data_IF_896559003553
#
_entry.id   IF_896559003553
#
_cell.length_a   1.000
_cell.length_b   1.000
_cell.length_c   1.000
_cell.angle_alpha   90.00
_cell.angle_beta   90.00
_cell.angle_gamma   90.00
#
_symmetry.space_group_name_H-M   'P 1'
#
loop_
_entity.id
_entity.type
_entity.pdbx_description
1 polymer ?
#
# COMPACT_ATOMS: atom_id res chain seq x y z
N UNK A 1 0.01 -18.95 4.08
CA UNK A 1 0.84 -18.17 3.57
C UNK A 1 0.62 -16.69 4.16
N UNK A 2 1.47 -16.45 4.40
CA UNK A 2 1.15 -14.67 4.97
C UNK A 2 0.33 -13.76 4.81
N UNK A 3 -0.52 -13.46 4.96
CA UNK A 3 -1.38 -12.65 4.77
C UNK A 3 -0.81 -10.79 4.04
N UNK A 4 -1.38 -11.07 2.65
CA UNK A 4 -0.77 -10.37 1.68
C UNK A 4 -0.70 -8.90 2.47
N UNK A 5 -1.58 -8.32 2.92
CA UNK A 5 -1.66 -6.87 3.77
C UNK A 5 -0.69 -6.60 4.59
N UNK A 6 -0.06 -7.84 5.51
CA UNK A 6 1.03 -7.89 6.50
C UNK A 6 2.20 -7.33 5.23
N UNK A 7 2.71 -8.02 3.83
CA UNK A 7 3.60 -7.89 3.19
C UNK A 7 3.63 -5.94 2.81
N UNK A 8 2.48 -5.76 2.34
CA UNK A 8 2.27 -4.44 1.38
C UNK A 8 2.63 -3.22 2.98
N UNK A 9 1.79 -3.75 4.15
CA UNK A 9 2.17 -2.71 5.14
C UNK A 9 3.65 -2.88 5.62
N UNK A 10 4.55 -3.50 5.76
CA UNK A 10 5.51 -3.59 6.41
C UNK A 10 6.41 -3.18 5.06
N UNK A 11 6.30 -3.30 3.71
CA UNK A 11 7.02 -2.52 2.78
C UNK A 11 7.12 -0.93 2.54
N UNK A 12 5.38 -0.55 2.53
CA UNK A 12 5.38 0.91 2.86
C UNK A 12 5.81 1.33 4.15
N UNK A 13 6.22 0.73 5.16
CA UNK A 13 6.55 1.65 6.45
C UNK A 13 8.27 1.68 5.78
N UNK A 14 8.96 0.28 5.16
CA UNK A 14 10.39 0.45 4.95
C UNK A 14 10.49 1.54 3.74
N UNK A 15 9.62 1.69 3.22
CA UNK A 15 9.83 2.70 2.93
C UNK A 15 9.84 4.50 3.13
N UNK A 16 9.38 4.28 4.24
CA UNK A 16 9.12 5.70 5.15
C UNK A 16 7.86 6.15 5.36
N UNK A 17 6.59 5.54 5.02
CA UNK A 17 5.56 5.65 5.60
C UNK A 17 5.35 4.95 7.32
N UNK A 18 4.51 6.03 7.87
CA UNK A 18 4.18 6.04 9.36
C UNK A 18 3.47 4.89 8.83
N UNK A 19 3.19 3.90 10.74
CA UNK A 19 2.40 2.38 10.82
C UNK A 19 0.99 2.79 10.57
N UNK A 20 0.37 4.19 11.42
CA UNK A 20 -0.60 4.05 11.26
C UNK A 20 -1.10 4.52 9.62
N UNK A 21 -0.53 5.00 8.82
CA UNK A 21 -1.12 5.19 7.48
C UNK A 21 -0.65 4.21 6.42
N UNK A 22 0.59 2.96 7.04
CA UNK A 22 0.80 2.19 5.95
C UNK A 22 -0.40 1.18 6.49
N UNK A 23 -0.70 1.06 7.62
CA UNK A 23 -1.65 -0.09 8.19
C UNK A 23 -3.06 0.10 7.38
N UNK A 24 -3.58 1.60 7.93
CA UNK A 24 -4.75 1.94 6.81
C UNK A 24 -4.76 1.72 5.28
N UNK A 25 -3.39 1.88 3.94
CA UNK A 25 -3.43 1.62 3.35
C UNK A 25 -3.50 0.20 2.87
N UNK A 26 -3.02 -0.79 3.50
CA UNK A 26 -3.01 -2.07 3.83
C UNK A 26 -4.28 -2.85 3.69
N UNK A 27 -4.95 -2.38 4.93
CA UNK A 27 -6.45 -2.87 4.93
C UNK A 27 -7.36 -2.41 4.10
N UNK A 28 -7.41 -1.09 3.48
CA UNK A 28 -8.40 -0.55 2.61
C UNK A 28 -7.74 -1.08 1.15
N UNK A 29 -6.91 -1.88 0.85
CA UNK A 29 -6.19 -2.25 -0.23
C UNK A 29 -6.68 -3.43 -0.32
N UNK A 30 -6.85 -4.14 1.00
CA UNK A 30 -7.13 -5.58 1.14
C UNK A 30 -8.90 -5.56 1.41
N UNK A 31 -9.29 -4.76 1.46
CA UNK A 31 -10.69 -4.54 1.74
C UNK A 31 -11.76 -4.89 -0.08
N UNK A 32 -12.64 -5.56 0.31
CA UNK A 32 -13.56 -5.23 -1.04
C UNK A 32 -14.47 -4.03 -0.98
N UNK A 33 -15.01 -3.04 -0.21
CA UNK A 33 -15.49 -2.16 -0.09
C UNK A 33 -14.47 -0.75 -0.89
N UNK A 34 -13.34 -0.84 -0.50
CA UNK A 34 -12.58 0.83 -0.95
C UNK A 34 -11.45 0.73 -2.00
N UNK A 35 -11.47 1.06 -2.82
CA UNK A 35 -10.20 0.81 -3.99
C UNK A 35 -8.80 2.02 -3.63
N UNK A 36 -7.69 1.51 -3.20
CA UNK A 36 -6.72 2.56 -3.04
C UNK A 36 -5.74 2.43 -4.05
N UNK A 37 -6.56 3.92 -4.65
CA UNK A 37 -5.84 4.77 -6.03
C UNK A 37 -5.21 5.80 -5.92
N UNK A 38 -4.91 6.83 -6.90
CA UNK A 38 -4.32 8.32 -7.14
C UNK A 38 -4.83 8.99 -5.87
N UNK A 39 -6.34 9.14 -6.26
CA UNK A 39 -7.82 9.87 -5.67
C UNK A 39 -7.63 9.42 -4.14
N UNK A 40 -7.34 8.58 -3.22
CA UNK A 40 -7.64 8.36 -2.42
C UNK A 40 -5.98 8.50 -1.67
N UNK A 41 -5.31 8.18 -1.93
CA UNK A 41 -3.52 8.73 -1.88
C UNK A 41 -3.28 10.13 -1.74
N UNK A 42 -3.94 11.04 -2.32
CA UNK A 42 -3.89 12.55 -2.13
C UNK A 42 -4.15 12.96 -0.80
N UNK A 43 -5.11 12.17 -0.58
CA UNK A 43 -5.83 12.47 0.93
C UNK A 43 -4.84 12.49 2.22
N UNK A 44 -3.73 11.96 2.17
CA UNK A 44 -2.47 11.50 2.74
C UNK A 44 -1.75 12.49 2.91
N UNK A 45 -1.50 13.34 2.31
CA UNK A 45 -0.36 14.29 2.44
C UNK A 45 1.18 14.08 2.01
N UNK A 46 1.16 12.68 1.21
CA UNK A 46 2.30 12.45 0.73
C UNK A 46 3.45 13.34 0.09
N UNK A 47 4.90 13.27 0.37
CA UNK A 47 5.78 13.48 -0.56
C UNK A 47 5.78 12.78 -1.80
N UNK A 48 6.14 14.19 -2.94
CA UNK A 48 5.90 13.51 -4.33
C UNK A 48 7.07 11.81 -4.62
N UNK A 49 8.05 11.78 -3.57
CA UNK A 49 8.46 10.26 -3.88
C UNK A 49 7.38 9.74 -3.52
N UNK A 50 6.90 9.34 -2.21
CA UNK A 50 6.80 8.55 -1.02
C UNK A 50 5.15 8.15 -2.14
N UNK A 51 4.29 8.98 -2.38
CA UNK A 51 2.98 8.90 -3.01
C UNK A 51 3.60 7.60 -4.35
N UNK A 52 4.61 7.77 -5.25
CA UNK A 52 4.93 7.41 -6.35
C UNK A 52 5.18 5.54 -5.69
N UNK A 53 5.40 5.45 -4.67
CA UNK A 53 6.04 4.58 -4.20
C UNK A 53 4.91 3.63 -3.54
N UNK A 54 4.10 4.45 -2.72
CA UNK A 54 2.85 4.30 -2.50
C UNK A 54 1.72 3.54 -3.45
N UNK A 55 1.73 4.17 -4.57
CA UNK A 55 0.87 3.76 -5.53
C UNK A 55 1.22 2.77 -6.44
N UNK A 56 2.69 2.38 -6.57
CA UNK A 56 3.32 1.35 -7.21
C UNK A 56 3.31 0.37 -6.44
N UNK A 57 3.52 0.03 -5.18
CA UNK A 57 3.27 -1.07 -3.86
C UNK A 57 2.20 -1.19 -4.07
N UNK A 58 0.89 -0.63 -3.64
CA UNK A 58 -0.56 -0.84 -3.99
C UNK A 58 -0.98 -1.04 -5.10
N UNK A 59 -0.65 -0.98 -6.35
CA UNK A 59 -0.70 -1.31 -7.76
C UNK A 59 -0.14 -2.78 -7.89
N UNK A 60 0.66 -2.98 -7.20
CA UNK A 60 1.74 -4.60 -7.40
C UNK A 60 1.19 -5.27 -6.16
N UNK A 61 0.35 -4.70 -5.49
CA UNK A 61 -0.85 -5.96 -4.42
C UNK A 61 -1.94 -6.25 -5.32
N UNK A 62 -2.79 -5.28 -5.81
CA UNK A 62 -3.74 -5.60 -6.90
C UNK A 62 -3.03 -6.34 -7.94
N UNK A 63 -2.39 -6.75 -8.40
CA UNK A 63 -1.74 -7.46 -9.59
C UNK A 63 -1.39 -8.17 -9.02
N UNK A 64 -1.30 -8.57 -7.57
CA UNK A 64 -0.17 -10.15 -7.00
C UNK A 64 1.08 -10.40 -7.13
N UNK A 65 1.79 -9.31 -7.95
CA UNK A 65 3.26 -9.13 -7.95
C UNK A 65 3.71 -9.00 -6.69
N UNK A 66 3.10 -8.25 -6.00
CA UNK A 66 4.29 -8.16 -4.37
C UNK A 66 4.33 -9.21 -3.74
N UNK A 67 3.64 -10.94 -4.62
CA UNK A 67 3.93 -11.80 -3.10
C UNK A 67 3.91 -12.76 -4.20
N UNK A 68 3.54 -13.07 -5.28
CA UNK A 68 4.80 -13.69 -6.13
C UNK A 68 6.16 -13.88 -5.91
N UNK A 69 6.78 -12.92 -5.34
CA UNK A 69 8.22 -13.09 -5.43
C UNK A 69 8.95 -13.35 -4.00
N UNK A 70 7.91 -13.59 -3.26
CA UNK A 70 7.89 -13.40 -1.43
C UNK A 70 8.00 -14.91 -1.18
#
# INVERSE_FOLDING_TARGET
MNDPRIILRDQLIANGLLFKDANLIALDAGSSQTYVDSEYLEGFGLSKTLFKITLKLVSDFYSGKLFLDY
#
